data_IF_536496943790
#
_entry.id   IF_536496943790
#
_cell.length_a   1.000
_cell.length_b   1.000
_cell.length_c   1.000
_cell.angle_alpha   90.00
_cell.angle_beta   90.00
_cell.angle_gamma   90.00
#
_symmetry.space_group_name_H-M   'P 1'
#
loop_
_entity.id
_entity.type
_entity.pdbx_description
1 polymer ?
#
# COMPACT_ATOMS: atom_id res chain seq x y z
N UNK A 1 -19.59 -58.44 41.96
CA UNK A 1 -19.12 -57.10 42.03
C UNK A 1 -19.78 -56.53 41.16
N UNK A 2 -19.26 -55.69 42.02
CA UNK A 2 -20.18 -53.96 41.51
C UNK A 2 -18.70 -53.74 40.12
N UNK A 3 -19.76 -52.26 39.47
CA UNK A 3 -18.76 -52.26 38.65
C UNK A 3 -18.79 -50.95 38.86
N UNK A 4 -17.05 -50.63 39.17
CA UNK A 4 -16.64 -49.33 39.54
C UNK A 4 -17.16 -48.08 38.41
N UNK A 5 -18.54 -47.18 38.66
CA UNK A 5 -18.86 -45.99 37.61
C UNK A 5 -17.74 -45.05 37.55
N UNK A 6 -16.88 -45.07 36.15
CA UNK A 6 -15.94 -44.13 35.99
C UNK A 6 -15.99 -42.80 36.03
N UNK A 7 -16.13 -42.03 37.29
CA UNK A 7 -16.14 -41.04 37.42
C UNK A 7 -15.17 -39.55 36.90
N UNK A 8 -13.75 -40.51 36.96
CA UNK A 8 -12.61 -39.68 36.31
C UNK A 8 -13.07 -38.74 34.66
N UNK A 9 -13.77 -40.28 33.89
CA UNK A 9 -14.40 -40.01 32.71
C UNK A 9 -15.05 -39.12 32.65
N UNK A 10 -16.56 -38.45 33.00
CA UNK A 10 -17.11 -37.57 33.16
C UNK A 10 -16.43 -36.37 33.69
N UNK A 11 -15.89 -36.08 34.48
CA UNK A 11 -15.35 -34.81 35.28
C UNK A 11 -14.42 -34.58 34.03
N UNK A 12 -13.37 -34.73 33.29
CA UNK A 12 -12.44 -34.51 32.17
C UNK A 12 -12.97 -34.54 31.13
N UNK A 13 -14.49 -35.26 30.72
CA UNK A 13 -15.69 -34.49 29.58
C UNK A 13 -16.23 -33.05 29.58
N UNK A 14 -16.27 -32.91 31.13
CA UNK A 14 -17.05 -31.36 31.18
C UNK A 14 -15.94 -30.45 30.84
N UNK A 15 -14.22 -30.47 32.02
CA UNK A 15 -13.81 -29.55 31.97
C UNK A 15 -13.06 -29.78 30.66
N UNK A 16 -12.79 -30.49 29.92
CA UNK A 16 -12.53 -29.88 27.86
C UNK A 16 -13.64 -29.21 27.34
N UNK A 17 -14.21 -29.74 27.59
CA UNK A 17 -15.54 -28.95 26.76
C UNK A 17 -15.90 -27.46 27.08
N UNK A 18 -15.87 -27.25 28.21
CA UNK A 18 -15.46 -25.79 28.78
C UNK A 18 -14.83 -25.22 28.37
N UNK A 19 -13.09 -25.60 28.24
CA UNK A 19 -11.92 -25.31 28.00
C UNK A 19 -12.22 -25.06 26.58
N UNK A 20 -12.76 -25.87 25.58
CA UNK A 20 -13.00 -25.39 24.07
C UNK A 20 -13.94 -24.71 23.91
N UNK A 21 -14.97 -24.82 24.16
CA UNK A 21 -15.90 -23.38 24.41
C UNK A 21 -15.21 -22.20 24.30
N UNK A 22 -14.32 -21.96 25.22
CA UNK A 22 -13.97 -20.62 25.97
C UNK A 22 -12.56 -20.88 25.12
N UNK A 23 -11.81 -21.67 24.74
CA UNK A 23 -10.70 -21.22 23.79
C UNK A 23 -10.98 -20.61 22.24
N UNK A 24 -12.71 -22.15 21.82
CA UNK A 24 -13.15 -21.45 20.80
C UNK A 24 -13.49 -19.98 20.58
N UNK A 25 -14.51 -19.36 21.60
CA UNK A 25 -14.70 -18.08 21.91
C UNK A 25 -13.56 -16.75 21.83
N UNK A 26 -12.61 -17.46 22.43
CA UNK A 26 -11.01 -16.19 22.44
C UNK A 26 -10.70 -16.31 20.68
N UNK A 27 -10.69 -17.41 19.84
CA UNK A 27 -10.74 -17.69 18.34
C UNK A 27 -11.88 -16.96 17.63
N UNK A 28 -12.94 -16.72 17.89
CA UNK A 28 -13.81 -15.88 17.20
C UNK A 28 -13.73 -14.19 17.43
N UNK A 29 -13.27 -13.91 18.71
CA UNK A 29 -13.05 -12.83 19.46
C UNK A 29 -11.52 -12.02 18.59
N UNK A 30 -10.48 -12.48 18.82
CA UNK A 30 -9.46 -12.53 17.78
C UNK A 30 -9.51 -12.63 16.22
N UNK A 31 -10.56 -12.99 15.96
CA UNK A 31 -10.50 -13.38 14.17
C UNK A 31 -11.31 -12.17 13.77
N UNK A 32 -12.06 -11.46 14.69
CA UNK A 32 -13.10 -10.35 14.36
C UNK A 32 -12.01 -8.92 15.03
N UNK A 33 -11.00 -8.96 15.65
CA UNK A 33 -10.50 -8.17 16.05
C UNK A 33 -8.85 -8.20 15.32
N UNK A 34 -8.71 -8.77 14.50
CA UNK A 34 -7.58 -8.84 13.71
C UNK A 34 -8.24 -8.05 12.33
N UNK A 35 -9.17 -8.11 11.67
CA UNK A 35 -9.91 -7.62 10.88
C UNK A 35 -10.51 -6.43 10.71
N UNK A 36 -11.20 -5.95 12.30
CA UNK A 36 -11.46 -4.92 12.03
C UNK A 36 -11.18 -3.56 12.76
N UNK A 37 -9.21 -4.19 13.03
CA UNK A 37 -9.06 -3.32 14.19
C UNK A 37 -7.77 -3.57 13.95
N UNK A 38 -6.65 -4.36 14.28
CA UNK A 38 -5.48 -4.98 13.63
C UNK A 38 -4.98 -4.60 12.32
N UNK A 39 -5.96 -5.07 11.46
CA UNK A 39 -5.48 -4.78 9.93
C UNK A 39 -5.62 -3.10 9.29
N UNK A 40 -6.35 -2.35 10.29
CA UNK A 40 -6.83 -0.99 9.97
C UNK A 40 -5.10 -0.16 10.62
N UNK A 41 -4.83 -0.63 11.94
CA UNK A 41 -3.85 0.00 12.49
C UNK A 41 -2.50 0.06 11.56
N UNK A 42 -2.21 -1.05 10.75
CA UNK A 42 -1.14 -2.07 10.62
C UNK A 42 -1.16 -1.49 8.93
N UNK A 43 -2.27 -1.72 8.06
CA UNK A 43 -2.54 -0.58 7.04
C UNK A 43 -2.56 0.50 6.58
N UNK A 44 -1.19 1.13 7.39
CA UNK A 44 -1.00 3.05 7.69
C UNK A 44 0.47 3.14 7.30
N UNK A 45 0.71 4.19 6.44
CA UNK A 45 1.66 4.48 5.80
C UNK A 45 2.50 5.19 7.07
N UNK A 46 3.87 5.06 7.46
CA UNK A 46 4.52 5.65 8.66
C UNK A 46 4.62 7.16 7.69
N UNK A 47 5.12 8.01 9.08
CA UNK A 47 4.94 9.51 8.99
C UNK A 47 6.74 10.10 8.82
N UNK A 48 7.55 9.11 9.14
CA UNK A 48 8.87 9.34 9.04
C UNK A 48 9.98 8.12 8.14
N UNK A 49 9.07 7.59 6.90
CA UNK A 49 9.57 7.27 5.45
C UNK A 49 10.80 8.06 5.14
N UNK A 50 11.70 7.47 4.83
CA UNK A 50 13.23 7.72 4.18
C UNK A 50 13.68 6.66 3.38
N UNK A 51 13.66 7.21 1.99
CA UNK A 51 13.95 5.92 0.54
C UNK A 51 14.52 6.66 -0.40
N UNK A 52 15.66 6.12 -1.11
CA UNK A 52 16.11 6.38 -2.36
C UNK A 52 15.58 5.28 -3.45
N UNK A 53 15.44 5.91 -4.71
CA UNK A 53 14.64 4.77 -5.68
C UNK A 53 15.61 5.73 -7.15
N UNK A 54 16.53 4.74 -8.12
CA UNK A 54 17.19 4.84 -9.16
C UNK A 54 16.68 4.01 -9.63
N UNK A 55 16.44 4.92 -11.07
CA UNK A 55 15.91 4.55 -12.57
C UNK A 55 16.89 5.13 -13.40
N UNK A 56 17.21 3.87 -14.40
CA UNK A 56 18.38 3.85 -15.24
C UNK A 56 17.92 3.72 -16.81
N UNK A 57 18.15 4.12 -17.82
CA UNK A 57 18.34 3.34 -19.37
C UNK A 57 18.99 2.15 -19.36
N UNK A 58 18.56 1.15 -19.91
CA UNK A 58 18.71 -0.26 -19.56
C UNK A 58 20.09 -0.48 -20.23
N UNK A 59 20.99 -1.36 -19.98
CA UNK A 59 22.67 -1.31 -20.21
C UNK A 59 22.50 -1.62 -21.64
N UNK A 60 23.07 -0.48 -22.45
CA UNK A 60 23.62 -0.60 -24.02
C UNK A 60 22.35 0.56 -24.78
N UNK A 61 21.59 0.84 -24.00
CA UNK A 61 20.21 1.57 -24.50
C UNK A 61 20.66 3.37 -24.02
N UNK A 62 20.56 4.01 -24.79
CA UNK A 62 20.97 5.42 -24.79
C UNK A 62 19.27 6.21 -24.99
N UNK A 63 19.69 7.22 -23.96
CA UNK A 63 17.88 8.20 -24.72
C UNK A 63 18.79 9.41 -25.24
N UNK A 64 18.09 10.36 -25.70
CA UNK A 64 17.85 11.76 -26.45
C UNK A 64 17.71 12.81 -25.51
N UNK A 65 18.25 13.74 -24.87
CA UNK A 65 17.81 14.52 -24.29
C UNK A 65 18.65 16.07 -24.51
N UNK A 66 17.69 16.92 -23.81
CA UNK A 66 18.63 18.50 -24.09
C UNK A 66 19.49 18.89 -22.78
N UNK A 67 20.67 19.44 -23.24
CA UNK A 67 21.60 19.32 -22.32
C UNK A 67 21.54 21.53 -22.76
N UNK A 68 20.70 21.80 -21.60
CA UNK A 68 20.64 23.77 -21.36
C UNK A 68 22.32 24.13 -20.90
N UNK A 69 23.37 23.28 -20.35
CA UNK A 69 24.35 23.49 -20.00
C UNK A 69 25.58 23.48 -20.94
N UNK A 70 25.39 22.42 -21.88
CA UNK A 70 26.54 22.26 -22.64
C UNK A 70 27.40 23.38 -23.19
N UNK A 71 28.97 23.23 -23.60
CA UNK A 71 29.78 23.97 -24.14
C UNK A 71 29.70 24.13 -25.56
N UNK A 72 29.18 25.24 -25.61
CA UNK A 72 29.05 26.49 -26.83
C UNK A 72 27.40 26.81 -27.06
N UNK A 73 26.57 26.18 -25.44
CA UNK A 73 25.08 26.76 -25.79
C UNK A 73 24.42 25.52 -25.17
N UNK A 74 22.64 25.51 -25.74
CA UNK A 74 21.74 24.55 -25.47
C UNK A 74 21.98 23.63 -26.47
N UNK A 75 22.21 22.62 -26.41
CA UNK A 75 22.42 21.10 -27.02
C UNK A 75 21.68 20.31 -26.82
N UNK A 76 21.08 19.19 -28.10
CA UNK A 76 20.45 17.68 -27.89
C UNK A 76 21.45 16.74 -28.07
N UNK A 77 22.00 16.08 -27.36
CA UNK A 77 22.80 15.11 -26.54
C UNK A 77 21.83 13.86 -26.61
N UNK A 78 23.05 12.78 -26.79
CA UNK A 78 22.48 11.33 -26.45
C UNK A 78 23.69 10.52 -25.72
N UNK A 79 23.37 9.96 -25.21
CA UNK A 79 23.84 8.94 -23.88
C UNK A 79 23.02 8.69 -22.70
N UNK A 80 23.39 7.39 -21.67
CA UNK A 80 22.44 7.02 -20.84
C UNK A 80 21.98 8.09 -19.59
N UNK A 81 21.02 7.59 -19.03
CA UNK A 81 20.54 8.31 -18.19
C UNK A 81 20.38 8.04 -16.79
N UNK A 82 20.39 8.49 -15.51
CA UNK A 82 19.83 7.59 -14.42
C UNK A 82 18.79 9.24 -14.05
N UNK A 83 18.00 9.07 -12.93
CA UNK A 83 16.66 9.26 -12.75
C UNK A 83 16.98 8.58 -11.19
N UNK A 84 17.64 10.19 -10.05
CA UNK A 84 17.29 8.89 -8.78
C UNK A 84 15.74 10.21 -7.64
N UNK A 85 14.96 9.84 -7.29
CA UNK A 85 14.23 10.43 -6.15
C UNK A 85 14.48 9.33 -4.88
N UNK A 86 14.77 10.77 -4.06
CA UNK A 86 14.50 10.53 -2.49
C UNK A 86 13.09 11.12 -1.72
N UNK A 87 12.69 10.41 -1.15
CA UNK A 87 11.32 10.68 -0.49
C UNK A 87 11.59 10.69 1.27
N UNK A 88 11.38 11.66 1.66
CA UNK A 88 11.78 12.10 3.42
C UNK A 88 10.33 12.35 3.97
N UNK A 89 9.51 11.44 5.44
CA UNK A 89 8.45 11.93 5.64
C UNK A 89 8.77 12.84 6.09
N UNK A 90 7.83 13.93 6.29
CA UNK A 90 7.96 15.26 7.10
C UNK A 90 6.74 15.08 8.43
N UNK A 91 7.27 14.18 9.87
CA UNK A 91 6.70 14.14 10.66
C UNK A 91 5.54 15.28 10.97
N UNK A 92 6.59 16.91 11.10
CA UNK A 92 5.72 17.66 11.79
C UNK A 92 4.42 18.19 11.37
N UNK A 93 4.90 18.57 9.43
CA UNK A 93 3.85 19.02 8.31
C UNK A 93 2.90 17.55 8.97
N UNK A 94 3.15 16.39 9.13
CA UNK A 94 1.77 15.45 9.17
C UNK A 94 1.17 15.26 10.29
N UNK A 95 1.59 15.92 11.18
CA UNK A 95 0.45 16.36 12.24
C UNK A 95 -0.54 17.50 12.04
N UNK A 96 0.47 18.50 11.44
CA UNK A 96 -0.24 20.07 11.46
C UNK A 96 -1.09 19.48 10.11
N UNK A 97 -1.43 18.71 9.27
CA UNK A 97 -2.18 18.22 8.13
C UNK A 97 -3.33 17.76 8.62
N UNK A 98 -2.75 16.82 9.77
CA UNK A 98 -4.20 16.01 9.87
C UNK A 98 -4.93 16.41 11.57
N UNK A 99 -4.24 17.49 11.75
CA UNK A 99 -4.96 18.28 12.79
C UNK A 99 -5.81 19.09 12.30
N UNK A 100 -5.53 19.80 10.89
CA UNK A 100 -6.43 21.09 10.11
C UNK A 100 -7.47 20.25 9.30
N UNK A 101 -6.70 18.89 8.97
CA UNK A 101 -7.92 18.32 7.68
C UNK A 101 -8.81 17.68 8.86
N UNK A 102 -8.56 16.42 9.78
CA UNK A 102 -9.24 15.75 11.22
C UNK A 102 -9.55 14.33 10.20
N UNK A 103 -8.43 14.25 9.22
CA UNK A 103 -7.83 12.82 8.72
C UNK A 103 -6.54 12.56 9.07
N UNK A 104 -5.99 11.14 8.85
CA UNK A 104 -4.90 10.61 9.04
C UNK A 104 -3.89 10.90 8.03
N UNK A 105 -3.15 11.88 8.42
CA UNK A 105 -2.67 12.66 6.83
C UNK A 105 -0.91 12.30 6.89
N UNK A 106 -0.29 12.04 6.02
CA UNK A 106 1.25 11.63 5.49
C UNK A 106 1.82 12.63 4.64
N UNK A 107 2.46 13.88 4.99
CA UNK A 107 3.07 15.19 3.97
C UNK A 107 4.21 14.72 3.56
N UNK A 108 4.77 14.20 3.02
CA UNK A 108 6.53 13.69 2.33
C UNK A 108 6.61 14.65 1.32
N UNK A 109 7.90 15.17 1.23
CA UNK A 109 9.04 15.70 0.65
C UNK A 109 9.54 14.42 0.16
N UNK A 110 9.87 14.61 -1.46
CA UNK A 110 10.05 14.51 -2.38
C UNK A 110 11.19 15.44 -3.62
N UNK A 111 12.10 15.10 -3.61
CA UNK A 111 13.08 15.52 -4.61
C UNK A 111 13.42 14.39 -5.67
N UNK A 112 13.22 14.79 -6.88
CA UNK A 112 13.95 13.47 -8.25
C UNK A 112 14.70 14.67 -8.84
N UNK A 113 15.72 14.40 -9.46
CA UNK A 113 16.43 14.81 -10.72
C UNK A 113 16.99 13.14 -11.50
N UNK A 114 17.37 14.11 -12.71
CA UNK A 114 17.54 13.73 -14.06
C UNK A 114 18.95 13.92 -14.59
N UNK A 115 20.12 12.92 -14.45
CA UNK A 115 21.52 13.00 -15.22
C UNK A 115 22.35 12.24 -16.07
N UNK A 116 23.07 12.01 -16.49
CA UNK A 116 23.92 11.60 -17.38
C UNK A 116 24.26 10.76 -15.93
N UNK A 117 24.89 8.94 -15.70
CA UNK A 117 25.20 8.61 -14.86
C UNK A 117 26.37 9.33 -14.06
N UNK A 118 26.77 8.98 -13.13
CA UNK A 118 27.75 9.72 -12.24
C UNK A 118 27.91 11.49 -12.55
N UNK A 119 26.95 11.91 -13.39
CA UNK A 119 26.88 13.79 -12.98
C UNK A 119 26.70 14.17 -11.07
N UNK A 120 26.96 15.26 -10.66
CA UNK A 120 26.53 15.36 -9.47
C UNK A 120 24.96 16.29 -10.03
N UNK A 121 24.51 16.31 -8.36
CA UNK A 121 23.17 16.67 -8.37
C UNK A 121 23.04 18.13 -8.85
N UNK A 122 23.69 18.74 -8.20
CA UNK A 122 24.24 20.46 -8.93
C UNK A 122 24.09 20.72 -10.45
N UNK A 123 24.65 19.37 -11.27
CA UNK A 123 24.51 19.72 -12.82
C UNK A 123 23.52 18.55 -13.26
N UNK A 124 22.28 18.90 -13.03
CA UNK A 124 21.78 17.52 -13.26
C UNK A 124 21.22 18.30 -14.42
N UNK A 125 20.40 17.44 -15.43
CA UNK A 125 19.57 18.63 -16.40
C UNK A 125 18.65 18.96 -16.42
N UNK A 126 17.89 17.71 -14.99
CA UNK A 126 16.36 18.69 -14.46
C UNK A 126 15.87 17.90 -12.78
N UNK A 127 15.56 19.11 -12.12
CA UNK A 127 15.25 18.47 -11.05
C UNK A 127 13.65 18.48 -10.74
N UNK A 128 12.50 18.25 -9.83
CA UNK A 128 11.97 18.65 -9.18
C UNK A 128 11.82 18.04 -7.93
N UNK A 129 11.42 19.26 -6.78
CA UNK A 129 10.63 18.94 -5.18
C UNK A 129 9.28 19.45 -5.10
N UNK A 130 8.37 18.28 -4.55
CA UNK A 130 7.44 18.26 -4.15
C UNK A 130 6.89 18.48 -2.72
N UNK A 131 6.00 19.09 -2.30
CA UNK A 131 5.81 18.49 -0.98
C UNK A 131 4.43 18.01 -1.19
N UNK A 132 4.06 16.87 -0.61
CA UNK A 132 2.77 16.30 -1.23
C UNK A 132 2.18 15.86 0.45
N UNK A 133 0.67 15.90 0.41
CA UNK A 133 0.38 15.67 1.33
C UNK A 133 -0.91 14.64 1.10
N UNK A 134 -1.01 13.71 1.69
CA UNK A 134 -2.09 12.59 1.19
C UNK A 134 -2.15 11.56 2.37
N UNK A 135 -3.95 10.93 2.43
CA UNK A 135 -4.17 10.03 3.56
C UNK A 135 -3.36 8.92 3.55
N UNK A 136 -3.41 8.19 4.75
CA UNK A 136 -2.49 7.32 5.23
C UNK A 136 -2.54 5.93 4.75
N UNK A 137 -3.94 5.54 4.50
CA UNK A 137 -4.46 4.45 4.32
C UNK A 137 -4.95 3.89 2.64
N UNK A 138 -5.34 4.97 2.49
CA UNK A 138 -5.91 5.31 0.55
C UNK A 138 -4.90 5.18 -0.22
N UNK A 139 -4.01 6.12 0.30
CA UNK A 139 -2.63 6.61 -0.49
C UNK A 139 -3.26 8.09 -1.15
N UNK A 140 -4.37 8.66 -1.28
CA UNK A 140 -4.77 9.40 -2.52
C UNK A 140 -4.20 11.28 -1.51
N UNK A 141 -4.23 11.64 -2.37
CA UNK A 141 -3.46 12.84 -1.93
C UNK A 141 -4.51 13.50 -1.61
N UNK A 142 -4.12 14.54 -0.53
CA UNK A 142 -5.02 15.88 -0.24
C UNK A 142 -5.01 16.89 -0.37
N UNK A 143 -5.91 17.72 0.05
CA UNK A 143 -5.40 18.80 -0.40
C UNK A 143 -5.11 19.70 0.48
N UNK A 144 -4.06 20.56 0.95
CA UNK A 144 -3.25 20.84 1.78
C UNK A 144 -2.53 22.41 1.49
N UNK A 145 -2.74 23.45 2.60
CA UNK A 145 -2.32 24.65 1.98
C UNK A 145 -0.53 24.63 2.02
N UNK A 146 -0.21 23.59 3.00
CA UNK A 146 1.93 23.34 2.49
C UNK A 146 1.92 22.88 1.30
N UNK A 147 1.10 22.52 0.61
CA UNK A 147 1.63 21.20 -0.25
C UNK A 147 2.11 22.45 -1.69
N UNK A 148 3.27 21.99 -1.48
CA UNK A 148 4.14 22.94 -2.68
C UNK A 148 4.60 22.14 -4.17
N UNK A 149 5.38 22.91 -5.06
CA UNK A 149 6.28 22.18 -5.86
C UNK A 149 6.78 23.18 -6.33
N UNK A 150 8.17 22.66 -6.80
CA UNK A 150 9.84 23.43 -6.93
C UNK A 150 10.80 22.69 -8.25
N UNK A 151 10.18 23.23 -9.31
CA UNK A 151 11.11 22.74 -10.38
C UNK A 151 11.59 24.16 -11.00
N UNK A 152 13.16 23.57 -11.29
CA UNK A 152 14.10 25.10 -12.44
C UNK A 152 13.89 26.11 -11.26
N UNK A 153 13.88 26.21 -9.98
CA UNK A 153 13.90 27.16 -8.46
C UNK A 153 12.76 27.73 -9.05
N UNK A 154 11.92 27.62 -9.46
CA UNK A 154 10.06 28.83 -9.34
C UNK A 154 9.49 26.98 -8.27
N UNK A 155 9.18 27.94 -6.65
CA UNK A 155 8.00 27.48 -6.18
C UNK A 155 6.77 27.82 -6.34
N UNK A 156 6.15 26.94 -6.13
CA UNK A 156 4.56 27.33 -6.18
C UNK A 156 3.84 26.82 -4.87
N UNK A 157 3.19 27.73 -4.10
CA UNK A 157 2.65 26.96 -2.87
C UNK A 157 1.86 28.60 -2.83
N UNK A 158 0.23 27.66 -2.60
CA UNK A 158 0.29 26.25 -2.60
C UNK A 158 -0.17 25.80 -3.97
N UNK A 159 0.43 24.66 -3.75
CA UNK A 159 -0.01 23.74 -5.39
C UNK A 159 -1.30 22.41 -5.21
N UNK A 160 -1.67 21.96 -6.13
CA UNK A 160 -2.50 20.85 -5.43
C UNK A 160 -2.31 19.99 -6.88
N UNK A 161 -2.05 18.46 -5.83
CA UNK A 161 -2.05 17.19 -6.40
C UNK A 161 -3.25 16.15 -6.61
N UNK A 162 -3.66 15.68 -6.78
CA UNK A 162 -5.47 14.79 -7.00
C UNK A 162 -4.60 12.90 -7.47
N UNK A 163 -5.44 12.26 -7.05
CA UNK A 163 -5.42 11.30 -7.46
C UNK A 163 -3.92 10.32 -6.57
N UNK A 164 -3.11 9.07 -6.88
CA UNK A 164 -2.77 8.71 -6.46
C UNK A 164 -1.12 9.51 -6.86
N UNK A 165 0.11 9.37 -5.75
CA UNK A 165 1.35 10.19 -6.06
C UNK A 165 2.68 9.62 -5.71
N UNK A 166 2.34 8.48 -4.51
CA UNK A 166 3.21 7.30 -3.86
C UNK A 166 3.30 6.40 -4.24
N UNK A 167 1.85 5.62 -4.03
CA UNK A 167 1.13 4.22 -4.10
C UNK A 167 0.29 4.14 -4.41
N UNK A 168 -0.54 2.90 -4.00
CA UNK A 168 -1.71 2.93 -4.53
C UNK A 168 -2.44 2.43 -3.03
N UNK A 169 -3.60 2.01 -3.04
CA UNK A 169 -4.59 1.73 -1.47
C UNK A 169 -3.71 0.15 -1.23
N UNK A 170 -3.55 0.26 0.26
CA UNK A 170 -3.64 -0.80 0.72
C UNK A 170 -4.52 -2.25 -0.06
N UNK A 171 -4.57 -3.22 0.47
CA UNK A 171 -5.47 -4.21 -0.79
C UNK A 171 -5.58 -3.85 -1.61
N UNK A 172 -4.72 -2.90 -3.01
CA UNK A 172 -4.93 -2.82 -4.34
C UNK A 172 -6.26 -3.37 -4.86
N UNK A 173 -6.87 -2.94 -5.47
CA UNK A 173 -7.98 -3.72 -6.42
C UNK A 173 -6.81 -3.67 -7.87
N UNK A 174 -7.94 -4.70 -8.98
CA UNK A 174 -8.07 -5.00 -10.43
C UNK A 174 -8.86 -4.09 -10.80
N UNK A 175 -8.25 -2.96 -10.88
CA UNK A 175 -9.62 -1.44 -11.05
C UNK A 175 -8.35 -0.75 -11.72
N UNK A 176 -8.86 0.62 -12.34
CA UNK A 176 -8.13 1.63 -12.62
C UNK A 176 -8.81 2.77 -11.81
N UNK A 177 -7.18 3.20 -11.43
CA UNK A 177 -6.72 4.10 -10.31
C UNK A 177 -6.80 5.65 -11.20
N UNK A 178 -6.69 7.16 -10.81
CA UNK A 178 -5.95 8.29 -11.35
C UNK A 178 -4.81 8.22 -10.68
N UNK A 179 -3.49 8.81 -11.66
CA UNK A 179 -2.87 8.83 -11.05
C UNK A 179 -1.36 10.40 -11.36
N UNK A 180 -1.33 10.92 -10.31
CA UNK A 180 -0.61 12.31 -10.72
C UNK A 180 0.74 11.74 -11.89
N UNK A 181 0.41 12.86 -12.85
CA UNK A 181 1.54 13.41 -13.94
C UNK A 181 2.14 14.53 -13.18
N UNK A 182 3.58 15.25 -12.86
CA UNK A 182 3.86 16.27 -13.15
C UNK A 182 3.89 17.46 -14.18
N UNK A 183 4.47 16.75 -15.14
CA UNK A 183 4.44 17.50 -16.61
C UNK A 183 3.15 17.83 -16.98
N UNK A 184 2.17 17.14 -17.14
CA UNK A 184 0.97 17.61 -17.52
C UNK A 184 -0.19 18.56 -16.64
N UNK A 185 0.44 18.18 -15.03
CA UNK A 185 -0.31 18.59 -14.04
C UNK A 185 -1.56 18.23 -13.59
N UNK A 186 -1.77 17.11 -13.88
CA UNK A 186 -3.24 16.47 -13.88
C UNK A 186 -2.79 15.20 -13.47
N UNK A 187 -3.77 14.28 -12.57
CA UNK A 187 -3.89 12.99 -12.34
C UNK A 187 -4.36 12.58 -13.79
N UNK A 188 -4.38 11.56 -14.19
CA UNK A 188 -4.70 10.74 -15.52
C UNK A 188 -4.92 9.16 -15.45
N UNK A 189 -5.68 8.39 -15.71
CA UNK A 189 -6.17 6.75 -15.82
C UNK A 189 -4.70 6.14 -15.54
N UNK A 190 -4.17 5.79 -14.90
CA UNK A 190 -3.31 4.17 -14.66
C UNK A 190 -4.45 2.95 -14.76
N UNK A 191 -3.96 2.37 -15.55
CA UNK A 191 -5.30 0.63 -15.85
C UNK A 191 -4.51 -0.53 -15.11
N UNK A 192 -5.57 -0.80 -14.67
CA UNK A 192 -4.92 -2.77 -14.40
C UNK A 192 -4.56 -3.54 -15.84
N UNK A 193 -3.44 -4.15 -16.03
CA UNK A 193 -3.29 -4.68 -17.08
C UNK A 193 -2.88 -6.82 -17.14
N UNK A 194 -2.72 -6.64 -15.49
CA UNK A 194 -2.13 -7.61 -15.51
C UNK A 194 -1.35 -8.58 -13.93
N UNK A 195 -0.73 -9.44 -13.74
CA UNK A 195 -0.25 -10.08 -12.69
C UNK A 195 1.04 -10.67 -13.43
N UNK A 196 1.97 -9.70 -12.45
CA UNK A 196 3.67 -10.09 -12.96
C UNK A 196 4.41 -11.03 -11.61
N UNK A 197 5.41 -11.17 -11.78
CA UNK A 197 5.92 -11.97 -10.79
C UNK A 197 7.41 -11.23 -10.50
N UNK A 198 8.32 -10.96 -9.36
CA UNK A 198 8.99 -10.24 -9.15
C UNK A 198 9.80 -10.58 -7.95
N UNK A 199 11.41 -11.17 -8.47
CA UNK A 199 11.66 -11.99 -7.20
C UNK A 199 10.86 -12.79 -6.41
N UNK A 200 10.04 -13.66 -6.57
CA UNK A 200 8.85 -14.64 -6.18
C UNK A 200 7.97 -13.76 -5.84
N UNK A 201 7.47 -12.01 -5.74
CA UNK A 201 6.84 -11.49 -5.42
C UNK A 201 5.44 -11.32 -6.37
N UNK A 202 4.30 -11.53 -6.29
CA UNK A 202 3.01 -11.72 -7.21
C UNK A 202 2.64 -9.83 -7.12
N UNK A 203 3.02 -9.01 -8.23
CA UNK A 203 2.59 -8.04 -8.19
C UNK A 203 1.58 -7.44 -9.27
N UNK A 204 0.64 -6.25 -9.50
CA UNK A 204 -0.05 -6.35 -10.26
C UNK A 204 0.17 -5.05 -10.90
N UNK A 205 0.54 -5.29 -12.48
CA UNK A 205 1.00 -4.30 -13.48
C UNK A 205 -0.20 -3.30 -13.82
N UNK A 206 0.23 -1.99 -13.63
CA UNK A 206 -0.31 -0.83 -14.31
C UNK A 206 0.32 -0.10 -15.36
N UNK A 207 -0.69 0.52 -16.12
CA UNK A 207 -0.26 1.08 -17.23
C UNK A 207 -1.27 2.40 -16.98
N UNK A 208 -0.18 3.68 -17.55
CA UNK A 208 -1.03 5.35 -17.48
C UNK A 208 -0.18 5.95 -18.72
N UNK A 209 -1.03 5.97 -19.79
CA UNK A 209 -0.51 6.43 -20.84
C UNK A 209 -1.22 7.63 -21.15
N UNK A 210 0.03 8.39 -21.37
CA UNK A 210 -0.56 10.30 -21.73
C UNK A 210 0.48 10.43 -23.41
N UNK A 211 -0.77 10.55 -24.24
CA UNK A 211 -0.43 10.53 -25.59
C UNK A 211 -0.12 11.96 -25.39
N UNK A 212 0.69 12.31 -26.56
CA UNK A 212 1.18 13.64 -26.86
C UNK A 212 0.66 14.77 -26.86
N UNK A 213 0.58 15.87 -25.93
CA UNK A 213 -0.10 16.76 -25.59
C UNK A 213 1.07 18.43 -25.38
N UNK A 214 0.72 19.61 -25.72
CA UNK A 214 1.33 20.70 -25.37
C UNK A 214 1.16 21.11 -24.41
N UNK A 215 1.90 21.20 -23.69
CA UNK A 215 2.51 21.42 -21.95
C UNK A 215 2.83 23.03 -21.43
N UNK A 216 3.61 23.69 -22.51
CA UNK A 216 3.96 24.98 -22.07
C UNK A 216 4.50 25.49 -24.05
N UNK A 217 4.76 26.69 -23.53
CA UNK A 217 4.74 27.48 -24.85
C UNK A 217 6.35 28.25 -24.10
N UNK A 218 7.02 28.03 -25.25
CA UNK A 218 8.45 28.86 -24.27
C UNK A 218 9.31 29.35 -25.46
N UNK A 219 10.25 30.18 -25.71
CA UNK A 219 11.20 30.99 -26.19
C UNK A 219 12.29 30.03 -26.12
N UNK A 220 12.71 29.29 -27.10
CA UNK A 220 14.14 28.85 -27.76
C UNK A 220 14.71 29.22 -28.87
N UNK A 221 16.97 28.58 -28.32
CA UNK A 221 17.25 29.36 -29.01
C UNK A 221 16.87 28.56 -30.76
N UNK A 222 17.32 29.51 -31.93
CA UNK A 222 16.53 29.37 -32.86
C UNK A 222 17.33 27.97 -33.69
N UNK A 223 18.52 28.14 -33.33
CA UNK A 223 19.27 26.57 -33.91
C UNK A 223 19.09 25.24 -33.03
N UNK A 224 18.07 25.27 -32.25
CA UNK A 224 17.54 24.05 -31.49
C UNK A 224 16.59 24.13 -32.25
N UNK A 225 15.41 23.83 -33.28
CA UNK A 225 14.43 24.10 -33.85
C UNK A 225 14.80 24.70 -35.29
N UNK A 226 16.07 24.16 -35.85
CA UNK A 226 16.32 24.50 -37.76
C UNK A 226 16.46 26.30 -38.17
N UNK A 227 15.70 27.30 -37.12
CA UNK A 227 15.43 28.71 -37.73
C UNK A 227 17.30 29.66 -37.41
N UNK A 228 17.40 30.38 -38.34
CA UNK A 228 18.43 31.25 -38.39
C UNK A 228 18.13 32.62 -37.53
N UNK A 229 16.95 32.47 -36.45
CA UNK A 229 16.54 33.51 -35.93
C UNK A 229 17.38 33.48 -34.46
N UNK A 230 17.39 34.71 -33.70
CA UNK A 230 18.42 34.29 -32.31
C UNK A 230 17.68 33.58 -31.19
N UNK A 231 15.97 33.73 -31.37
CA UNK A 231 15.35 32.81 -30.78
C UNK A 231 13.74 32.97 -31.24
N UNK A 232 13.27 31.79 -31.05
CA UNK A 232 11.89 31.67 -31.92
C UNK A 232 11.10 31.30 -30.94
N UNK A 233 9.93 30.98 -30.62
CA UNK A 233 8.37 30.64 -29.83
C UNK A 233 8.27 29.00 -30.24
N UNK A 234 8.32 28.33 -29.59
CA UNK A 234 8.15 27.13 -29.56
C UNK A 234 7.24 26.21 -28.73
N UNK A 235 6.16 25.79 -28.88
CA UNK A 235 5.83 24.50 -28.40
C UNK A 235 6.25 23.33 -27.71
N UNK A 236 6.01 23.38 -26.17
CA UNK A 236 6.80 22.00 -25.57
C UNK A 236 5.89 21.12 -25.39
N UNK A 237 5.67 19.75 -26.19
CA UNK A 237 4.62 18.83 -26.22
C UNK A 237 5.06 17.73 -25.28
N UNK A 238 4.21 16.79 -24.87
CA UNK A 238 4.87 15.89 -24.09
C UNK A 238 4.00 14.84 -23.86
N UNK A 239 4.54 13.50 -23.78
CA UNK A 239 4.03 12.30 -23.98
C UNK A 239 4.62 10.97 -22.63
N UNK A 240 3.92 10.06 -22.10
CA UNK A 240 4.50 8.94 -21.69
C UNK A 240 3.67 7.95 -20.96
N UNK A 241 4.60 6.93 -21.55
CA UNK A 241 3.97 5.47 -21.00
C UNK A 241 4.64 5.39 -19.63
N UNK A 242 3.68 5.35 -18.33
CA UNK A 242 4.18 4.76 -17.48
C UNK A 242 4.03 3.91 -16.73
N UNK A 243 4.48 2.39 -16.95
CA UNK A 243 4.16 1.16 -16.62
C UNK A 243 4.75 1.05 -14.60
N UNK A 244 3.85 0.69 -13.73
CA UNK A 244 3.99 0.34 -12.56
C UNK A 244 3.41 -1.01 -11.90
N UNK A 245 4.38 -1.76 -11.35
CA UNK A 245 4.19 -2.63 -10.53
C UNK A 245 4.14 -2.69 -9.21
N UNK A 246 3.05 -3.34 -8.66
CA UNK A 246 2.28 -2.67 -7.64
C UNK A 246 2.01 -4.15 -6.35
N UNK A 247 2.73 -4.09 -5.70
CA UNK A 247 2.56 -5.29 -4.29
C UNK A 247 1.01 -5.01 -3.82
N UNK A 248 0.28 -5.79 -3.89
CA UNK A 248 -1.33 -5.10 -3.93
C UNK A 248 -1.70 -5.69 -2.47
N UNK A 249 -1.36 -5.90 -1.41
CA UNK A 249 -1.92 -5.56 0.19
C UNK A 249 -1.11 -4.73 0.86
N UNK A 250 0.19 -4.09 0.05
CA UNK A 250 0.59 -2.58 0.89
C UNK A 250 0.50 -1.57 -0.20
N UNK A 251 0.22 -1.76 -1.27
CA UNK A 251 -0.32 -0.96 -2.11
C UNK A 251 1.31 -0.30 -3.23
N UNK A 252 2.58 -0.85 -2.34
CA UNK A 252 3.47 -0.05 -2.95
C UNK A 252 4.42 -0.35 -4.40
N UNK A 253 5.01 0.60 -4.98
CA UNK A 253 5.23 0.34 -6.20
C UNK A 253 6.98 -0.13 -5.99
N UNK A 254 6.52 -1.86 -6.32
CA UNK A 254 7.95 -2.43 -6.43
C UNK A 254 8.78 -2.23 -8.16
N UNK A 255 8.19 -2.26 -8.55
CA UNK A 255 9.36 -1.05 -9.79
C UNK A 255 8.73 0.10 -11.01
N UNK A 256 9.01 1.11 -11.09
CA UNK A 256 8.46 1.94 -11.89
C UNK A 256 9.14 1.54 -13.34
N UNK A 257 8.80 2.17 -14.36
CA UNK A 257 9.18 1.96 -15.75
C UNK A 257 8.55 3.11 -16.72
N UNK A 258 9.37 4.43 -17.13
CA UNK A 258 8.78 5.74 -17.70
C UNK A 258 9.34 5.42 -19.01
N UNK A 259 8.56 5.77 -20.34
CA UNK A 259 8.67 5.94 -21.57
C UNK A 259 8.60 7.15 -21.97
N UNK A 260 9.34 8.28 -21.81
CA UNK A 260 9.04 10.07 -21.82
C UNK A 260 9.87 10.20 -22.81
N UNK A 261 8.45 10.90 -23.80
CA UNK A 261 8.59 11.96 -24.91
C UNK A 261 8.38 13.31 -24.51
N UNK A 262 9.74 14.24 -24.53
CA UNK A 262 9.06 15.77 -25.02
C UNK A 262 9.74 16.17 -26.40
N UNK A 263 9.08 16.97 -26.72
CA UNK A 263 9.67 17.51 -28.18
C UNK A 263 9.10 19.07 -28.08
N UNK A 264 9.83 20.13 -29.10
CA UNK A 264 9.98 21.59 -29.60
C UNK A 264 9.03 21.17 -30.96
N UNK A 265 7.63 21.89 -30.83
CA UNK A 265 7.07 22.48 -32.01
C UNK A 265 6.67 23.48 -32.60
N UNK A 266 6.81 24.11 -34.04
CA UNK A 266 7.11 24.99 -34.61
C UNK A 266 6.40 25.15 -35.65
N UNK A 267 5.24 26.11 -35.62
CA UNK A 267 3.95 26.28 -36.44
C UNK A 267 3.08 24.89 -36.83
N UNK A 268 3.12 24.19 -35.48
CA UNK A 268 2.52 23.13 -35.39
C UNK A 268 3.38 21.69 -36.17
N UNK A 269 4.69 21.65 -36.54
CA UNK A 269 5.46 20.41 -36.91
C UNK A 269 6.20 20.37 -35.87
N UNK A 270 7.00 19.24 -35.59
CA UNK A 270 8.19 18.65 -34.86
C UNK A 270 9.01 19.41 -35.31
N UNK A 271 9.92 20.27 -34.34
CA UNK A 271 11.56 20.77 -35.02
C UNK A 271 12.55 20.30 -34.44
N UNK A 272 12.00 19.62 -33.20
CA UNK A 272 13.28 19.16 -32.26
C UNK A 272 12.71 17.76 -31.25
N UNK A 273 13.44 16.80 -30.93
CA UNK A 273 13.31 16.06 -29.56
C UNK A 273 14.09 16.24 -28.60
N UNK A 274 13.25 16.84 -27.75
CA UNK A 274 14.40 17.10 -26.27
C UNK A 274 14.42 16.09 -25.21
N UNK A 275 13.69 15.50 -25.07
CA UNK A 275 13.42 13.87 -24.41
C UNK A 275 12.89 12.65 -25.26
N UNK A 276 13.48 12.25 -25.41
CA UNK A 276 13.19 10.75 -25.70
C UNK A 276 14.05 9.64 -24.92
N UNK A 277 13.58 8.95 -23.95
CA UNK A 277 13.88 8.15 -22.38
C UNK A 277 13.00 6.85 -22.43
N UNK A 278 14.15 6.03 -22.01
CA UNK A 278 13.41 4.44 -21.19
C UNK A 278 13.89 4.57 -20.15
N UNK A 279 13.26 4.81 -18.59
CA UNK A 279 13.90 4.59 -17.77
C UNK A 279 12.87 3.58 -16.55
N UNK A 280 13.84 2.92 -16.29
CA UNK A 280 13.05 1.62 -15.35
C UNK A 280 13.95 1.74 -13.72
N UNK A 281 13.32 1.26 -12.97
CA UNK A 281 14.06 1.11 -11.51
C UNK A 281 14.77 0.00 -11.88
N UNK A 282 16.29 0.15 -11.42
CA UNK A 282 17.41 -0.41 -11.43
C UNK A 282 17.02 -2.06 -10.63
N UNK A 283 17.76 -2.95 -10.94
CA UNK A 283 17.51 -4.82 -10.19
C UNK A 283 18.04 -4.39 -8.67
N UNK A 284 19.23 -3.16 -8.55
CA UNK A 284 19.22 -3.13 -6.86
C UNK A 284 18.04 -2.27 -5.94
N UNK A 285 17.31 -1.55 -6.54
CA UNK A 285 15.90 -0.53 -6.47
C UNK A 285 15.04 -1.44 -6.49
N UNK A 286 14.82 -2.60 -7.26
CA UNK A 286 13.88 -3.03 -7.26
C UNK A 286 14.08 -4.62 -6.23
N UNK A 287 15.01 -5.31 -6.19
CA UNK A 287 15.46 -6.10 -5.26
C UNK A 287 15.54 -5.72 -3.42
N UNK A 288 15.68 -4.16 -3.78
CA UNK A 288 16.08 -3.70 -2.39
C UNK A 288 13.98 -3.27 -1.77
N UNK A 289 13.22 -3.10 -2.49
CA UNK A 289 11.93 -2.83 -2.26
C UNK A 289 11.13 -4.13 -2.02
N UNK A 290 11.30 -5.26 -2.61
CA UNK A 290 11.22 -6.82 -2.30
C UNK A 290 11.18 -7.36 -0.88
N UNK A 291 12.54 -7.27 -0.64
CA UNK A 291 13.26 -7.57 0.13
C UNK A 291 12.51 -6.97 1.60
N UNK A 292 12.20 -5.51 1.55
CA UNK A 292 11.43 -5.16 2.51
C UNK A 292 9.96 -5.27 2.76
N UNK A 293 9.32 -5.03 0.98
CA UNK A 293 7.79 -5.27 1.93
C UNK A 293 7.22 -6.77 1.57
N UNK A 294 8.18 -7.73 0.40
CA UNK A 294 7.36 -9.24 0.77
C UNK A 294 7.01 -9.55 2.09
N UNK A 295 7.63 -9.60 3.01
CA UNK A 295 7.41 -9.84 4.29
C UNK A 295 6.03 -8.88 4.61
N UNK A 296 6.12 -7.68 4.94
CA UNK A 296 5.34 -6.63 5.14
C UNK A 296 3.60 -7.21 4.53
N UNK A 297 4.21 -7.32 3.55
CA UNK A 297 2.71 -8.29 2.73
C UNK A 297 2.07 -9.03 3.08
N UNK A 298 3.00 -10.14 3.42
CA UNK A 298 2.54 -11.29 3.52
C UNK A 298 1.79 -11.38 5.62
N UNK A 299 2.63 -10.28 5.96
CA UNK A 299 1.86 -10.17 7.80
C UNK A 299 0.45 -9.65 7.32
N UNK A 300 0.47 -8.47 6.39
CA UNK A 300 -1.21 -8.15 6.08
C UNK A 300 -2.58 -8.42 5.42
N UNK A 301 -1.88 -9.33 4.50
CA UNK A 301 -2.39 -10.47 4.37
C UNK A 301 -2.60 -11.98 5.52
N UNK A 302 -1.79 -12.00 6.14
CA UNK A 302 -2.41 -12.98 7.47
C UNK A 302 -3.08 -12.51 8.53
N UNK A 303 -3.25 -11.18 8.40
CA UNK A 303 -4.22 -10.53 9.47
C UNK A 303 -5.44 -10.06 9.12
N UNK A 304 -5.47 -10.13 7.61
CA UNK A 304 -6.74 -9.47 7.02
C UNK A 304 -7.27 -10.47 6.06
N UNK A 305 -6.63 -11.90 5.97
CA UNK A 305 -7.12 -12.99 5.27
C UNK A 305 -6.93 -14.33 6.45
N UNK A 306 -6.19 -14.36 6.45
CA UNK A 306 -5.60 -15.98 7.49
C UNK A 306 -6.60 -16.09 8.79
N UNK A 307 -5.62 -15.37 9.82
CA UNK A 307 -6.28 -15.23 11.04
C UNK A 307 -7.59 -15.25 10.97
N UNK A 308 -8.48 -14.08 11.12
CA UNK A 308 -9.95 -14.30 10.50
C UNK A 308 -10.36 -15.42 9.76
N UNK A 309 -9.86 -16.35 8.70
CA UNK A 309 -10.54 -17.23 8.47
C UNK A 309 -10.21 -18.36 8.93
N UNK A 310 -8.80 -19.10 9.45
CA UNK A 310 -8.38 -19.87 10.40
C UNK A 310 -9.21 -19.86 12.10
N UNK A 311 -8.79 -18.97 12.81
CA UNK A 311 -9.44 -18.30 13.58
C UNK A 311 -10.72 -18.29 13.84
N UNK A 312 -11.46 -18.31 12.81
CA UNK A 312 -13.15 -18.14 12.55
C UNK A 312 -13.63 -19.78 12.55
N UNK A 313 -13.02 -20.63 11.62
CA UNK A 313 -13.55 -21.66 11.43
C UNK A 313 -12.75 -22.65 12.56
N UNK A 314 -11.79 -22.57 13.44
CA UNK A 314 -11.38 -23.49 14.43
C UNK A 314 -12.33 -22.79 15.48
N UNK A 315 -12.56 -21.49 15.94
CA UNK A 315 -13.30 -21.25 16.92
C UNK A 315 -14.96 -21.85 17.04
N UNK A 316 -15.13 -21.66 15.88
CA UNK A 316 -17.03 -22.64 15.31
C UNK A 316 -16.61 -23.75 16.06
N UNK A 317 -15.69 -24.46 15.09
CA UNK A 317 -15.72 -25.85 15.82
C UNK A 317 -15.17 -26.28 16.76
N UNK A 318 -14.63 -25.35 17.80
CA UNK A 318 -14.30 -25.99 19.08
C UNK A 318 -15.85 -25.35 19.99
N UNK A 319 -16.81 -24.60 19.60
CA UNK A 319 -17.84 -24.07 20.33
C UNK A 319 -18.56 -25.27 19.80
N UNK A 320 -18.80 -25.99 19.14
CA UNK A 320 -19.61 -26.97 18.58
C UNK A 320 -19.45 -28.09 19.15
N UNK A 321 -18.23 -28.24 19.29
CA UNK A 321 -17.88 -29.60 19.95
C UNK A 321 -17.96 -29.70 21.31
N UNK A 322 -17.52 -28.60 21.70
CA UNK A 322 -17.18 -28.02 23.50
C UNK A 322 -18.36 -28.59 23.95
N UNK A 323 -19.60 -27.69 23.04
CA UNK A 323 -21.13 -27.53 23.66
C UNK A 323 -21.41 -29.17 23.01
N UNK A 324 -21.25 -30.28 22.11
CA UNK A 324 -21.69 -31.05 22.02
C UNK A 324 -21.04 -32.03 23.21
N UNK A 325 -19.60 -32.05 23.78
CA UNK A 325 -19.62 -32.71 25.37
C UNK A 325 -20.01 -32.27 26.56
N UNK A 326 -20.00 -31.22 26.67
CA UNK A 326 -21.20 -30.15 27.74
C UNK A 326 -22.51 -30.67 28.08
N UNK A 327 -23.27 -30.82 26.38
CA UNK A 327 -24.38 -31.94 26.30
C UNK A 327 -24.13 -33.26 26.53
N UNK A 328 -23.20 -33.81 25.91
CA UNK A 328 -23.55 -35.68 26.12
C UNK A 328 -23.04 -35.61 27.59
N UNK A 329 -22.42 -35.02 28.59
CA UNK A 329 -22.35 -35.27 30.17
C UNK A 329 -23.16 -34.95 31.17
N UNK A 330 -24.21 -34.49 30.30
CA UNK A 330 -25.46 -34.31 31.06
C UNK A 330 -26.55 -34.85 31.30
N UNK A 331 -26.46 -36.23 30.50
CA UNK A 331 -27.25 -37.22 30.25
C UNK A 331 -26.89 -38.46 30.95
N UNK A 332 -26.04 -38.51 31.30
CA UNK A 332 -25.44 -39.41 32.04
C UNK A 332 -25.35 -39.40 33.98
N UNK A 333 -26.24 -37.83 33.79
CA UNK A 333 -26.71 -37.94 35.25
C UNK A 333 -28.39 -37.66 35.78
N UNK A 334 -28.85 -38.51 34.60
CA UNK A 334 -30.36 -38.54 35.08
C UNK A 334 -30.56 -39.95 35.32
N UNK A 335 -30.20 -40.69 36.06
CA UNK A 335 -30.67 -41.97 36.57
C UNK A 335 -30.67 -41.97 38.23
N UNK A 336 -31.59 -41.27 39.20
CA UNK A 336 -31.80 -42.03 39.87
C UNK A 336 -33.49 -41.92 40.35
N UNK A 337 -33.87 -43.43 40.81
CA UNK A 337 -35.01 -44.24 41.11
C UNK A 337 -35.56 -43.10 41.69
N UNK A 338 -36.97 -42.69 41.61
CA UNK A 338 -38.21 -42.44 42.86
C UNK A 338 -38.09 -43.64 43.36
N UNK A 339 -37.76 -43.90 44.41
CA UNK A 339 -38.87 -44.97 45.30
C UNK A 339 -39.55 -44.50 45.94
N UNK A 340 -40.63 -44.63 46.16
CA UNK A 340 -41.90 -44.60 46.92
C UNK A 340 -42.88 -45.80 47.73
N UNK A 341 -42.94 -45.91 49.11
CA UNK A 341 -43.99 -46.68 49.73
C UNK A 341 -43.45 -47.84 49.95
N UNK A 342 -44.01 -48.75 50.99
CA UNK A 342 -44.34 -47.94 52.24
C UNK A 342 -44.10 -49.40 53.69
N UNK A 343 -44.83 -48.77 54.94
CA UNK A 343 -45.13 -49.87 55.67
C UNK A 343 -45.20 -51.33 55.73
N UNK A 344 -45.63 -52.20 56.71
CA UNK A 344 -45.92 -51.98 58.48
C UNK A 344 -44.79 -52.78 59.22
N UNK A 345 -45.09 -53.49 60.31
CA UNK A 345 -46.08 -53.09 61.62
C UNK A 345 -45.79 -52.56 62.74
N UNK A 346 -46.64 -52.36 63.83
CA UNK A 346 -46.94 -52.08 65.15
C UNK A 346 -47.15 -53.24 66.07
N UNK A 347 -47.79 -52.52 67.21
CA UNK A 347 -47.90 -51.48 68.30
C UNK A 347 -47.64 -51.70 69.89
N UNK A 348 -48.08 -50.86 70.50
CA UNK A 348 -48.14 -50.51 72.25
C UNK A 348 -47.20 -51.12 72.77
N UNK A 349 -47.59 -50.46 74.11
CA UNK A 349 -48.50 -49.45 74.65
C UNK A 349 -48.42 -48.23 75.72
N UNK A 350 -48.83 -47.36 76.19
CA UNK A 350 -48.87 -46.49 77.27
C UNK A 350 -48.10 -45.78 77.72
N UNK A 351 -47.85 -44.89 78.68
CA UNK A 351 -48.75 -43.97 79.39
C UNK A 351 -47.86 -42.67 80.54
N UNK A 352 -48.09 -41.22 80.45
CA UNK A 352 -48.49 -40.37 79.98
C UNK A 352 -49.12 -38.80 80.82
N UNK A 353 -49.06 -37.84 80.28
CA UNK A 353 -49.53 -36.48 80.90
C UNK A 353 -48.09 -35.73 81.58
N UNK A 354 -48.32 -34.42 81.16
CA UNK A 354 -47.94 -33.16 81.71
C UNK A 354 -47.26 -33.34 82.80
N UNK A 355 -45.98 -32.49 83.15
CA UNK A 355 -46.29 -30.47 83.78
C UNK A 355 -44.78 -29.93 83.11
#
# INVERSE_FOLDING_TARGET
>A
MPRLIDCEGVHVGKKTGFAAVVIGAFLLVLAILAKTYAYDQLATVPLDQETETVSKTAPGDDATYLNVGAAGGPAIESGPLESRRFVVGQVKPSKEASDELGEDIAVWDTFSYTAPPGTPQEDALSGTRDLVAFERSSGETVRWTGASTETSGVKIEPTVFYGQYFKFPFNTQKEDYEFWDGSVKKATPVTYEGTDELEGLSVYKFVQEIEPVKIAELQVPGNLVGSTEASVLADRVYGNTRTLWVEPETGVIIKGQEEQLATLEVDGETKATITEAKLGYDDETVKATVDEYATKASLLKMIRVWIPLIGGILGVVLILGGGALLLRGRRDSSDTPKHASTDADAPADTASAKA
#
